data_IF_424360694699
#
_entry.id   IF_424360694699
#
_cell.length_a   1.000
_cell.length_b   1.000
_cell.length_c   1.000
_cell.angle_alpha   90.00
_cell.angle_beta   90.00
_cell.angle_gamma   90.00
#
_symmetry.space_group_name_H-M   'P 1'
#
loop_
_entity.id
_entity.type
_entity.pdbx_description
1 polymer ?
#
# COMPACT_ATOMS: atom_id res chain seq x y z
N UNK A 1 -40.32 -48.18 25.15
CA UNK A 1 -40.56 -47.24 24.16
C UNK A 1 -38.85 -46.67 23.85
N UNK A 2 -38.61 -47.05 22.73
CA UNK A 2 -39.06 -46.73 21.70
C UNK A 2 -38.94 -45.46 21.61
N UNK A 3 -38.08 -43.99 20.74
CA UNK A 3 -37.03 -44.30 19.53
C UNK A 3 -36.12 -43.35 18.83
N UNK A 4 -35.36 -43.21 18.23
CA UNK A 4 -34.44 -44.57 17.20
C UNK A 4 -33.20 -44.28 17.05
N UNK A 5 -32.21 -44.90 16.57
CA UNK A 5 -30.61 -44.66 15.85
C UNK A 5 -30.86 -43.47 14.74
N UNK A 6 -29.96 -42.66 14.81
CA UNK A 6 -29.40 -42.41 13.38
C UNK A 6 -28.32 -42.27 13.15
N UNK A 7 -27.65 -43.30 12.02
CA UNK A 7 -26.33 -43.48 11.51
C UNK A 7 -25.87 -42.13 10.58
N UNK A 8 -25.09 -41.53 10.87
CA UNK A 8 -24.47 -40.51 10.15
C UNK A 8 -23.39 -40.82 8.89
N UNK A 9 -24.01 -40.79 7.50
CA UNK A 9 -23.62 -41.17 6.49
C UNK A 9 -22.19 -40.79 6.47
N UNK A 10 -20.42 -41.06 6.15
CA UNK A 10 -19.57 -40.29 5.94
C UNK A 10 -19.90 -40.26 4.57
N UNK A 11 -20.00 -39.42 3.65
CA UNK A 11 -20.00 -39.08 2.35
C UNK A 11 -19.01 -38.84 1.87
N UNK A 12 -18.46 -40.38 1.36
CA UNK A 12 -16.99 -39.76 0.24
C UNK A 12 -16.98 -39.39 -0.74
N UNK A 13 -16.37 -38.08 -0.61
CA UNK A 13 -16.31 -37.25 -1.91
C UNK A 13 -15.24 -37.61 -2.79
N UNK A 14 -15.46 -38.55 -3.65
CA UNK A 14 -14.64 -38.87 -4.39
C UNK A 14 -13.69 -37.53 -4.88
N UNK A 15 -12.59 -38.05 -5.21
CA UNK A 15 -11.54 -37.35 -5.74
C UNK A 15 -11.45 -36.72 -6.84
N UNK A 16 -12.42 -35.06 -7.09
CA UNK A 16 -12.34 -34.67 -8.49
C UNK A 16 -10.93 -34.21 -8.49
N UNK A 17 -9.88 -35.10 -9.46
CA UNK A 17 -8.95 -34.14 -9.99
C UNK A 17 -9.12 -32.54 -10.34
N UNK A 18 -8.07 -32.23 -10.04
CA UNK A 18 -8.39 -30.74 -9.94
C UNK A 18 -8.13 -30.47 -11.55
N UNK A 19 -9.13 -29.70 -12.20
CA UNK A 19 -9.18 -29.17 -13.45
C UNK A 19 -8.68 -28.05 -13.68
N UNK A 20 -7.03 -28.40 -13.88
CA UNK A 20 -6.50 -27.00 -14.11
C UNK A 20 -7.28 -26.13 -15.43
N UNK A 21 -7.34 -25.20 -14.96
CA UNK A 21 -7.54 -24.44 -15.75
C UNK A 21 -6.98 -23.87 -16.78
N UNK A 22 -7.58 -24.57 -18.18
CA UNK A 22 -7.02 -24.23 -19.62
C UNK A 22 -7.11 -23.65 -20.23
N UNK A 23 -6.78 -21.82 -19.83
CA UNK A 23 -6.75 -20.64 -20.19
C UNK A 23 -5.82 -20.98 -21.73
N UNK A 24 -6.62 -21.16 -22.52
CA UNK A 24 -5.82 -20.80 -24.03
C UNK A 24 -5.27 -19.61 -24.05
N UNK A 25 -3.94 -18.85 -24.03
CA UNK A 25 -3.48 -18.17 -24.99
C UNK A 25 -3.89 -18.19 -26.15
N UNK A 26 -4.02 -16.39 -26.72
CA UNK A 26 -4.66 -16.67 -28.64
C UNK A 26 -4.01 -15.08 -28.59
N UNK A 27 -4.12 -14.82 -29.85
CA UNK A 27 -3.54 -14.11 -30.63
C UNK A 27 -4.43 -12.42 -30.09
N UNK A 28 -4.25 -11.30 -30.01
CA UNK A 28 -4.87 -10.36 -30.00
C UNK A 28 -5.93 -9.70 -31.16
N UNK A 29 -4.71 -10.32 -32.23
CA UNK A 29 -5.09 -9.76 -33.55
C UNK A 29 -6.37 -10.48 -34.59
N UNK A 30 -5.93 -11.65 -34.29
CA UNK A 30 -7.25 -12.63 -35.15
C UNK A 30 -7.61 -13.45 -34.31
N UNK A 31 -7.39 -13.62 -33.06
CA UNK A 31 -8.13 -14.80 -32.05
C UNK A 31 -7.63 -16.29 -31.91
N UNK A 32 -6.11 -16.18 -32.78
CA UNK A 32 -6.15 -17.58 -33.02
C UNK A 32 -5.18 -18.32 -31.70
N UNK A 33 -5.35 -19.58 -31.79
CA UNK A 33 -4.65 -20.23 -30.27
C UNK A 33 -2.90 -19.81 -30.61
N UNK A 34 -2.62 -19.37 -29.49
CA UNK A 34 -1.11 -19.27 -28.98
C UNK A 34 -0.36 -20.82 -29.11
N UNK A 35 0.71 -20.99 -29.15
CA UNK A 35 1.71 -21.60 -28.00
C UNK A 35 3.00 -20.75 -27.81
N UNK A 36 3.21 -21.26 -26.37
CA UNK A 36 4.24 -20.14 -25.76
C UNK A 36 5.55 -19.62 -26.47
N UNK A 37 5.73 -21.41 -27.40
CA UNK A 37 7.12 -20.78 -28.46
C UNK A 37 7.03 -20.12 -29.25
N UNK A 38 5.68 -19.78 -29.87
CA UNK A 38 5.58 -18.73 -31.32
C UNK A 38 4.76 -17.57 -30.68
N UNK A 39 4.56 -17.35 -29.22
CA UNK A 39 4.02 -15.91 -28.63
C UNK A 39 4.87 -14.74 -28.81
N UNK A 40 4.34 -13.49 -29.12
CA UNK A 40 5.51 -12.43 -29.46
C UNK A 40 4.23 -11.33 -28.51
N UNK A 41 4.83 -10.08 -28.11
CA UNK A 41 4.20 -9.45 -27.31
C UNK A 41 4.60 -8.12 -28.10
N UNK A 42 3.61 -7.21 -27.62
CA UNK A 42 3.76 -5.51 -28.12
C UNK A 42 3.23 -4.46 -27.25
N UNK A 43 4.82 -4.29 -26.76
CA UNK A 43 4.34 -2.78 -25.87
C UNK A 43 3.65 -1.67 -27.07
N UNK A 44 3.99 -1.35 -27.90
CA UNK A 44 3.03 -0.16 -28.53
C UNK A 44 1.52 -0.08 -28.34
N UNK A 45 0.80 -1.60 -28.67
CA UNK A 45 -0.54 -2.29 -28.73
C UNK A 45 -0.63 -1.72 -27.31
N UNK A 46 -0.12 -2.25 -26.92
CA UNK A 46 0.09 -2.77 -25.27
C UNK A 46 -0.43 -1.25 -24.42
N UNK A 47 0.36 -0.55 -25.10
CA UNK A 47 0.11 1.02 -23.77
C UNK A 47 -0.77 1.90 -24.97
N UNK A 48 -1.18 1.76 -26.49
CA UNK A 48 -2.72 1.96 -27.15
C UNK A 48 -3.37 1.88 -26.44
N UNK A 49 -4.16 0.46 -26.50
CA UNK A 49 -4.90 0.09 -25.95
C UNK A 49 -5.21 -0.30 -24.15
N UNK A 50 -4.35 0.57 -23.10
CA UNK A 50 -3.94 0.43 -22.23
C UNK A 50 -4.52 -0.78 -21.38
N UNK A 51 -3.84 -1.66 -22.28
CA UNK A 51 -3.72 -3.00 -21.42
C UNK A 51 -2.68 -4.02 -21.06
N UNK A 52 -2.25 -4.47 -20.03
CA UNK A 52 -1.15 -5.22 -18.88
C UNK A 52 -0.19 -6.14 -20.19
N UNK A 53 -0.31 -6.46 -21.11
CA UNK A 53 -0.36 -7.15 -22.27
C UNK A 53 -1.25 -7.78 -23.35
N UNK A 54 -0.15 -7.49 -24.37
CA UNK A 54 -0.78 -7.56 -25.95
C UNK A 54 -0.05 -8.97 -26.91
N UNK A 55 -0.81 -9.85 -26.69
CA UNK A 55 0.07 -11.51 -27.16
C UNK A 55 -0.60 -11.46 -28.80
N UNK A 56 0.36 -11.84 -29.55
CA UNK A 56 0.31 -11.71 -31.28
C UNK A 56 1.20 -13.42 -31.58
N UNK A 57 0.81 -13.78 -32.74
CA UNK A 57 0.87 -14.65 -33.11
C UNK A 57 2.08 -14.54 -34.46
N UNK A 58 2.96 -15.22 -35.11
CA UNK A 58 4.39 -14.73 -35.43
C UNK A 58 3.68 -13.94 -37.25
N UNK A 59 2.68 -14.71 -37.79
CA UNK A 59 1.73 -14.23 -39.13
C UNK A 59 1.21 -12.61 -38.47
N UNK A 60 0.71 -12.25 -37.36
CA UNK A 60 0.32 -10.75 -37.01
C UNK A 60 1.26 -10.32 -36.87
N UNK A 61 2.53 -10.31 -36.19
CA UNK A 61 3.59 -9.86 -36.42
C UNK A 61 3.99 -8.72 -37.88
N UNK A 62 3.66 -9.43 -38.69
CA UNK A 62 4.32 -9.07 -39.82
C UNK A 62 2.83 -8.17 -40.76
N UNK A 63 1.64 -8.97 -41.04
CA UNK A 63 0.57 -8.43 -41.12
C UNK A 63 -0.12 -6.82 -40.33
N UNK A 64 0.29 -6.94 -38.99
CA UNK A 64 -0.48 -6.13 -38.48
C UNK A 64 0.14 -5.16 -37.56
N UNK A 65 1.56 -5.76 -37.37
CA UNK A 65 2.29 -4.92 -36.38
C UNK A 65 4.03 -4.71 -36.98
N UNK A 66 3.33 -4.48 -38.21
CA UNK A 66 4.72 -4.16 -38.90
C UNK A 66 5.57 -3.00 -38.87
N UNK A 67 4.72 -1.82 -38.62
CA UNK A 67 5.24 -0.63 -38.47
C UNK A 67 5.62 0.47 -37.09
N UNK A 68 5.80 -0.64 -36.23
CA UNK A 68 5.86 -0.83 -34.74
C UNK A 68 6.56 -1.84 -34.40
N UNK A 69 7.12 -2.48 -35.48
CA UNK A 69 7.97 -4.04 -34.91
C UNK A 69 9.04 -3.77 -34.34
N UNK A 70 9.76 -2.52 -34.09
CA UNK A 70 10.97 -2.42 -33.11
C UNK A 70 10.14 -3.04 -31.90
N UNK A 71 8.71 -2.45 -31.43
CA UNK A 71 7.92 -2.64 -30.11
C UNK A 71 7.47 -4.17 -29.95
N UNK A 72 8.10 -4.90 -30.71
CA UNK A 72 7.46 -6.53 -30.55
C UNK A 72 8.48 -7.42 -30.35
N UNK A 73 8.45 -7.79 -29.34
CA UNK A 73 9.55 -8.57 -29.03
C UNK A 73 8.57 -10.22 -28.66
N UNK A 74 9.89 -11.69 -28.19
CA UNK A 74 9.25 -12.72 -28.14
C UNK A 74 9.13 -12.45 -26.45
N UNK A 75 7.86 -13.45 -25.99
CA UNK A 75 6.95 -13.77 -24.67
C UNK A 75 8.48 -14.63 -24.23
N UNK A 76 8.77 -14.22 -23.03
CA UNK A 76 9.25 -14.87 -21.69
C UNK A 76 8.01 -15.27 -20.54
N UNK A 77 7.97 -16.37 -20.83
CA UNK A 77 6.70 -16.80 -19.51
C UNK A 77 7.13 -16.78 -18.56
N UNK A 78 6.81 -16.03 -16.99
CA UNK A 78 7.30 -15.80 -15.72
C UNK A 78 6.56 -16.93 -15.46
N UNK A 79 7.54 -18.25 -14.82
CA UNK A 79 6.69 -19.05 -14.15
C UNK A 79 6.29 -18.64 -12.79
N UNK A 80 6.16 -19.67 -11.69
CA UNK A 80 5.36 -19.27 -10.19
C UNK A 80 6.51 -18.95 -9.73
N UNK A 81 7.23 -19.54 -9.44
CA UNK A 81 8.30 -19.20 -8.41
C UNK A 81 8.79 -17.42 -8.79
N UNK A 82 9.00 -17.02 -9.63
CA UNK A 82 9.49 -15.65 -10.22
C UNK A 82 8.52 -14.95 -9.82
N UNK A 83 6.87 -14.70 -10.61
CA UNK A 83 6.17 -14.48 -9.75
C UNK A 83 5.77 -13.85 -8.67
N UNK A 84 5.73 -14.90 -7.93
CA UNK A 84 6.07 -15.26 -6.19
C UNK A 84 7.13 -14.26 -5.50
N UNK A 85 8.29 -14.56 -5.77
CA UNK A 85 9.59 -14.15 -5.68
C UNK A 85 9.06 -12.11 -5.82
N UNK A 86 8.09 -11.67 -6.78
CA UNK A 86 8.67 -10.86 -7.43
C UNK A 86 7.25 -9.78 -6.11
N UNK A 87 6.31 -10.66 -6.33
CA UNK A 87 5.05 -10.45 -5.39
C UNK A 87 5.56 -10.22 -3.95
N UNK A 88 6.22 -10.95 -3.47
CA UNK A 88 6.78 -11.46 -2.08
C UNK A 88 7.67 -10.24 -1.83
N UNK A 89 8.60 -9.82 -2.75
CA UNK A 89 9.32 -8.49 -2.66
C UNK A 89 8.42 -7.31 -2.38
N UNK A 90 7.90 -7.33 -3.08
CA UNK A 90 6.75 -5.72 -3.08
C UNK A 90 6.03 -6.09 -1.91
N UNK A 91 5.71 -7.02 -1.23
CA UNK A 91 4.78 -6.77 -0.18
C UNK A 91 5.51 -6.74 0.91
N UNK A 92 6.67 -7.08 1.26
CA UNK A 92 7.88 -6.61 2.66
C UNK A 92 7.83 -5.36 2.08
N UNK A 93 8.31 -4.99 0.89
CA UNK A 93 8.20 -3.25 1.08
C UNK A 93 7.18 -2.13 1.46
N UNK A 94 5.91 -2.51 0.62
CA UNK A 94 4.94 -2.29 1.45
C UNK A 94 4.57 -2.26 2.95
N UNK A 95 4.53 -3.48 3.48
CA UNK A 95 5.03 -3.66 4.83
C UNK A 95 5.51 -2.94 5.10
N UNK A 96 7.12 -2.68 5.17
CA UNK A 96 7.72 -1.89 5.91
C UNK A 96 7.77 -0.34 6.06
N UNK A 97 7.09 0.02 4.40
CA UNK A 97 6.44 0.88 4.43
C UNK A 97 5.34 2.05 5.61
N UNK A 98 4.63 0.55 5.91
CA UNK A 98 3.36 0.51 6.66
C UNK A 98 4.09 1.06 8.57
N UNK A 99 4.80 -0.10 8.66
CA UNK A 99 5.52 0.34 9.90
C UNK A 99 6.42 1.24 9.78
N UNK A 100 7.04 1.81 9.01
CA UNK A 100 7.68 3.52 8.82
C UNK A 100 6.36 4.59 9.03
N UNK A 101 5.52 4.92 8.45
CA UNK A 101 4.29 5.43 8.50
C UNK A 101 3.89 5.21 9.98
N UNK A 102 3.41 4.24 10.68
CA UNK A 102 3.18 3.68 11.80
C UNK A 102 4.58 4.48 12.77
N UNK A 103 5.50 4.51 12.98
CA UNK A 103 6.44 4.65 13.77
C UNK A 103 6.30 6.45 13.74
N UNK A 104 6.12 7.12 12.51
CA UNK A 104 6.07 8.76 11.80
C UNK A 104 4.93 8.91 13.00
N UNK A 105 3.95 8.26 12.39
CA UNK A 105 2.92 8.84 13.58
C UNK A 105 2.27 8.70 14.87
N UNK A 106 3.23 7.64 15.68
CA UNK A 106 3.35 7.75 17.16
C UNK A 106 4.29 9.00 17.46
N UNK A 107 5.24 8.76 16.61
CA UNK A 107 6.53 10.31 17.02
C UNK A 107 5.78 11.81 16.43
N UNK A 108 4.83 12.19 15.47
CA UNK A 108 3.71 12.61 15.49
C UNK A 108 2.79 12.89 16.91
N UNK A 109 2.07 12.31 17.33
CA UNK A 109 0.77 11.95 18.48
C UNK A 109 1.86 12.41 19.87
N UNK A 110 3.16 11.64 19.93
CA UNK A 110 3.80 11.93 21.50
C UNK A 110 4.19 13.89 21.34
N UNK A 111 5.15 14.11 20.13
CA UNK A 111 4.92 15.74 19.73
C UNK A 111 4.09 16.69 19.77
N UNK A 112 2.75 16.09 19.51
CA UNK A 112 1.90 16.68 19.74
C UNK A 112 1.12 17.14 21.09
N UNK A 113 0.68 15.86 21.86
CA UNK A 113 0.70 15.51 23.39
C UNK A 113 1.84 16.51 24.13
N UNK A 114 2.88 16.59 23.70
CA UNK A 114 4.06 17.77 24.27
C UNK A 114 3.99 19.17 24.04
N UNK A 115 3.67 19.29 22.77
CA UNK A 115 2.92 20.82 22.31
C UNK A 115 1.41 21.37 23.70
N UNK A 116 0.60 19.91 23.55
CA UNK A 116 -0.63 20.78 24.16
C UNK A 116 -0.13 20.73 25.61
N UNK A 117 0.88 20.16 26.75
CA UNK A 117 1.12 20.26 27.56
C UNK A 117 1.72 21.87 27.81
N UNK A 118 2.56 22.49 27.06
CA UNK A 118 3.54 23.87 27.29
C UNK A 118 2.11 24.67 27.15
N UNK A 119 1.09 24.31 25.78
CA UNK A 119 -0.14 25.07 25.94
C UNK A 119 -1.09 25.61 27.01
N UNK A 120 -1.23 24.52 27.60
CA UNK A 120 -2.02 24.35 29.03
C UNK A 120 -0.98 24.91 30.35
N UNK A 121 0.64 24.59 30.34
CA UNK A 121 0.96 25.78 30.93
C UNK A 121 1.23 27.10 30.94
N UNK A 122 1.04 27.53 29.99
CA UNK A 122 1.24 28.79 29.47
C UNK A 122 -0.40 29.45 29.79
N UNK A 123 -1.31 29.21 29.84
CA UNK A 123 -2.83 29.26 29.82
C UNK A 123 -2.91 28.89 31.46
N UNK A 124 -2.58 28.28 32.00
CA UNK A 124 -2.50 28.46 33.57
C UNK A 124 -1.39 29.49 34.16
N UNK A 125 -0.69 29.80 33.78
CA UNK A 125 0.42 30.59 34.14
C UNK A 125 -0.60 32.08 33.92
N UNK A 126 -0.74 32.19 33.09
CA UNK A 126 -1.36 33.21 32.21
C UNK A 126 -3.12 33.84 33.50
N UNK A 127 -3.96 32.66 33.69
CA UNK A 127 -4.65 32.61 34.40
C UNK A 127 -3.86 33.09 36.29
N UNK A 128 -3.37 32.28 36.55
CA UNK A 128 -2.45 33.12 37.80
C UNK A 128 -2.14 34.79 38.04
N UNK A 129 -1.48 35.44 36.60
CA UNK A 129 -1.91 36.80 36.46
C UNK A 129 -2.75 37.36 36.31
N UNK A 130 -3.49 37.01 35.40
CA UNK A 130 -4.78 37.36 35.65
C UNK A 130 -6.08 37.87 37.14
N UNK A 131 -5.07 36.73 37.53
CA UNK A 131 -5.88 36.95 39.41
C UNK A 131 -6.24 38.44 39.77
N UNK A 132 -7.13 38.16 40.73
CA UNK A 132 -7.69 39.88 40.91
C UNK A 132 -6.81 39.71 42.55
N UNK A 133 -5.84 38.92 42.81
CA UNK A 133 -5.04 39.12 44.53
C UNK A 133 -3.99 40.04 43.88
N UNK A 134 -3.56 40.52 45.01
CA UNK A 134 -2.26 41.16 44.84
C UNK A 134 -1.29 40.61 45.15
N UNK A 135 -0.30 40.61 43.77
CA UNK A 135 1.32 39.95 43.45
C UNK A 135 2.25 41.33 43.68
N UNK A 136 3.28 40.04 44.04
CA UNK A 136 4.64 41.56 44.08
C UNK A 136 5.11 41.31 43.06
N UNK A 137 6.13 41.99 42.70
CA UNK A 137 6.40 42.42 41.23
C UNK A 137 7.57 41.02 40.77
N UNK A 138 8.35 40.66 42.36
CA UNK A 138 9.30 39.89 42.07
C UNK A 138 8.23 38.52 41.69
N UNK A 139 7.36 38.29 42.20
CA UNK A 139 6.27 37.38 41.57
C UNK A 139 5.84 37.32 40.09
N UNK A 140 5.56 38.37 39.53
CA UNK A 140 5.14 39.16 38.36
C UNK A 140 6.22 38.20 37.34
N UNK A 141 7.65 38.89 37.58
CA UNK A 141 9.09 38.85 37.04
C UNK A 141 9.01 37.50 36.23
N UNK A 142 9.18 36.68 37.80
CA UNK A 142 9.62 35.00 38.07
C UNK A 142 8.48 34.50 36.87
N UNK A 143 7.08 34.85 36.76
CA UNK A 143 5.93 33.96 36.28
C UNK A 143 6.36 34.46 34.31
N UNK A 144 6.85 35.71 34.31
CA UNK A 144 6.78 36.42 32.50
C UNK A 144 8.49 35.26 32.32
N UNK A 145 9.55 35.79 33.51
CA UNK A 145 10.54 35.01 32.84
C UNK A 145 10.36 33.29 32.35
N UNK A 146 9.46 32.31 33.41
CA UNK A 146 8.85 31.42 32.86
C UNK A 146 8.24 31.03 31.83
N UNK A 147 6.98 32.02 31.50
CA UNK A 147 6.09 32.26 30.08
C UNK A 147 6.98 32.34 29.15
N UNK A 148 8.06 32.79 29.04
CA UNK A 148 9.09 33.00 27.90
C UNK A 148 9.64 32.00 27.89
N UNK A 149 10.33 31.31 28.27
CA UNK A 149 11.13 29.91 28.79
C UNK A 149 9.97 29.03 27.83
N UNK A 150 8.70 28.62 28.11
CA UNK A 150 7.16 27.68 27.82
C UNK A 150 7.16 28.20 26.28
N UNK A 151 6.92 29.97 25.72
CA UNK A 151 6.48 30.16 24.58
C UNK A 151 8.26 30.26 23.74
N UNK A 152 9.16 29.92 24.14
CA UNK A 152 10.56 29.68 23.07
C UNK A 152 10.82 28.20 23.06
N UNK A 153 9.93 27.68 23.35
CA UNK A 153 9.57 26.11 23.43
C UNK A 153 8.63 26.16 21.96
N UNK A 154 7.72 26.52 22.17
CA UNK A 154 6.51 26.52 21.35
C UNK A 154 6.54 27.24 19.95
N UNK A 155 7.36 28.50 20.44
CA UNK A 155 8.16 29.32 18.82
C UNK A 155 9.25 28.16 17.99
N UNK A 156 10.24 27.49 18.45
CA UNK A 156 10.92 26.43 18.08
C UNK A 156 10.45 25.02 17.58
N UNK A 157 9.39 24.78 18.04
CA UNK A 157 8.09 23.64 17.30
C UNK A 157 7.12 24.39 16.47
N UNK A 158 6.83 25.86 16.39
CA UNK A 158 5.99 25.95 15.05
C UNK A 158 6.82 26.49 13.52
N UNK A 159 8.29 26.75 14.05
CA UNK A 159 9.24 26.80 12.55
C UNK A 159 9.98 26.34 12.42
#
# INVERSE_FOLDING_TARGET
MLDSDLPTTYNHHRGGSPKKPKHSLKCSSCNAPLSQKNTFDCEFCAELDQNIEVLICATCVFDYHKEHINSVQRVRFADAAYKMGKIGGISRDAEELGRKKASTLMELDVFFGQLEQYCERVKSRLEKLGGKGPMTQKVVDKEVEELMKDYGVIKRVAS
#
